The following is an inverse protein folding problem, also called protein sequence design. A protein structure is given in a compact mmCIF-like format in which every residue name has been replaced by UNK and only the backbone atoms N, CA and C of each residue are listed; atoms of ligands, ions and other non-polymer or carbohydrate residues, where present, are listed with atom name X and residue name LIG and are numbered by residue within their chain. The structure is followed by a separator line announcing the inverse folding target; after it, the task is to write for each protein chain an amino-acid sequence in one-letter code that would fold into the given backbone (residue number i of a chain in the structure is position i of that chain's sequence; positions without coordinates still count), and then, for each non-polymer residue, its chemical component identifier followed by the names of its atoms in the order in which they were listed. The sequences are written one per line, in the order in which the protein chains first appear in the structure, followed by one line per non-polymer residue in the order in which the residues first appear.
data_IF_755774154057
#
_entry.id   IF_755774154057
#
_cell.length_a   1.000
_cell.length_b   1.000
_cell.length_c   1.000
_cell.angle_alpha   90.00
_cell.angle_beta   90.00
_cell.angle_gamma   90.00
#
_symmetry.space_group_name_H-M   'P 1'
#
loop_
_entity.id
_entity.type
_entity.pdbx_description
1 polymer ?
#
# COMPACT_ATOMS: atom_id res chain seq x y z
N UNK A 1 3.57 4.39 16.13
CA UNK A 1 5.07 5.11 16.44
C UNK A 1 4.65 6.42 17.30
N UNK A 2 4.94 6.98 18.72
CA UNK A 2 5.21 8.07 19.14
C UNK A 2 6.55 8.43 19.41
N UNK A 3 6.03 9.96 18.95
CA UNK A 3 7.81 10.73 19.47
C UNK A 3 7.14 11.59 20.62
N UNK A 4 8.31 12.35 21.20
CA UNK A 4 8.24 13.50 22.24
C UNK A 4 9.66 13.62 22.31
N UNK A 5 9.23 15.09 22.47
CA UNK A 5 10.81 15.58 22.43
C UNK A 5 10.96 17.60 21.94
N UNK A 6 11.17 17.98 21.90
CA UNK A 6 11.74 19.91 21.61
C UNK A 6 11.59 19.62 19.40
N UNK A 7 11.76 19.11 19.38
CA UNK A 7 11.26 18.90 17.82
C UNK A 7 9.80 18.88 17.65
N UNK A 8 8.81 18.49 18.53
CA UNK A 8 7.46 18.10 18.60
C UNK A 8 7.05 19.64 18.45
N UNK A 9 5.46 19.73 17.87
CA UNK A 9 4.97 21.22 17.47
C UNK A 9 4.36 20.95 18.97
N UNK A 10 4.17 22.94 19.01
CA UNK A 10 2.98 23.01 19.83
C UNK A 10 1.37 22.76 20.10
N UNK A 11 1.11 22.71 18.92
CA UNK A 11 -0.70 22.06 18.61
C UNK A 11 -0.77 22.93 17.25
N UNK A 12 -1.92 22.31 16.51
CA UNK A 12 -2.71 22.99 15.47
C UNK A 12 -2.91 23.96 15.59
N UNK A 13 -2.89 25.39 14.41
CA UNK A 13 -3.59 26.54 15.12
C UNK A 13 -4.92 26.36 15.08
N UNK A 14 -5.27 27.29 15.66
CA UNK A 14 -6.97 27.37 16.28
C UNK A 14 -7.47 26.12 16.29
N UNK A 15 -7.26 24.81 16.52
CA UNK A 15 -7.65 23.23 16.47
C UNK A 15 -7.00 22.87 18.14
N UNK A 16 -7.53 23.19 19.03
CA UNK A 16 -7.63 22.57 20.26
C UNK A 16 -7.65 20.80 20.68
N UNK A 17 -8.78 20.54 19.71
CA UNK A 17 -9.15 19.13 19.48
C UNK A 17 -8.43 18.36 18.71
N UNK A 18 -8.16 18.78 17.50
CA UNK A 18 -6.61 18.16 16.90
C UNK A 18 -5.63 17.80 17.92
N UNK A 19 -5.55 19.01 18.52
CA UNK A 19 -4.06 19.18 19.31
C UNK A 19 -4.11 18.15 20.42
N UNK A 20 -5.18 17.88 20.82
CA UNK A 20 -5.79 16.75 21.74
C UNK A 20 -5.23 15.63 21.47
N UNK A 21 -6.24 15.24 20.28
CA UNK A 21 -6.13 13.80 20.40
C UNK A 21 -4.81 13.38 19.52
N UNK A 22 -3.52 14.35 19.11
CA UNK A 22 -2.33 14.18 18.29
C UNK A 22 -1.72 14.13 19.77
N UNK A 23 -1.72 15.03 20.70
CA UNK A 23 -0.40 14.96 21.40
C UNK A 23 -1.25 14.70 22.94
N UNK A 24 -0.82 13.64 23.64
CA UNK A 24 -1.55 13.21 24.69
C UNK A 24 -0.91 14.36 26.06
N UNK A 25 -1.62 13.93 27.30
CA UNK A 25 -1.29 14.70 28.55
C UNK A 25 0.03 14.42 28.95
N UNK A 26 0.45 13.66 28.41
CA UNK A 26 2.63 13.19 28.68
C UNK A 26 3.21 14.06 27.91
N UNK A 27 2.69 14.87 26.75
CA UNK A 27 3.60 15.16 25.46
C UNK A 27 4.21 14.40 24.62
N UNK A 28 3.61 13.08 24.37
CA UNK A 28 4.10 12.08 23.26
C UNK A 28 2.79 12.65 22.03
N UNK A 29 3.89 12.19 21.00
CA UNK A 29 3.25 12.50 19.36
C UNK A 29 3.10 11.72 18.86
N UNK A 30 0.98 11.23 19.02
CA UNK A 30 1.14 10.37 18.22
C UNK A 30 0.99 10.41 16.28
N UNK A 31 2.06 9.86 15.74
CA UNK A 31 2.68 10.32 14.72
C UNK A 31 1.43 9.19 13.75
N UNK A 32 0.72 8.55 14.07
CA UNK A 32 -0.44 7.74 13.43
C UNK A 32 0.31 6.42 12.27
N UNK A 33 2.15 6.48 12.21
CA UNK A 33 2.27 5.77 11.85
C UNK A 33 2.80 4.71 12.45
N UNK A 34 3.05 3.14 11.86
CA UNK A 34 3.01 1.99 12.52
C UNK A 34 4.83 1.42 11.85
N UNK A 35 4.91 1.20 12.58
CA UNK A 35 6.73 0.66 12.13
C UNK A 35 7.62 -0.55 12.87
N UNK A 36 8.23 -1.04 12.72
CA UNK A 36 9.37 -1.99 13.89
C UNK A 36 10.29 -1.38 13.64
N UNK A 37 10.96 -1.84 15.44
CA UNK A 37 12.25 -1.72 15.52
C UNK A 37 13.37 -2.54 15.25
N UNK A 38 13.90 -2.63 14.63
CA UNK A 38 14.66 -3.52 14.04
C UNK A 38 16.51 -3.51 13.98
N UNK A 39 17.23 -3.97 15.16
CA UNK A 39 18.83 -4.01 15.66
C UNK A 39 19.18 -2.36 15.55
N UNK A 40 18.16 -1.64 16.45
CA UNK A 40 18.01 -0.24 16.74
C UNK A 40 17.57 0.85 15.60
N UNK A 41 17.45 0.07 14.23
CA UNK A 41 16.70 1.26 13.19
C UNK A 41 14.92 1.06 13.41
N UNK A 42 14.10 2.05 13.69
CA UNK A 42 13.34 2.42 13.03
C UNK A 42 12.77 2.34 11.62
N UNK A 43 12.00 1.20 11.28
CA UNK A 43 11.60 1.23 9.91
C UNK A 43 10.05 1.63 9.85
N UNK A 44 9.31 2.25 9.18
CA UNK A 44 8.05 2.92 8.97
C UNK A 44 7.58 1.71 8.14
N UNK A 45 6.30 1.25 8.22
CA UNK A 45 5.88 0.28 7.42
C UNK A 45 4.52 0.78 7.16
N UNK A 46 3.63 1.29 7.72
CA UNK A 46 1.97 1.88 6.82
C UNK A 46 1.95 2.93 8.36
N UNK A 47 0.75 3.20 7.64
CA UNK A 47 0.07 4.60 8.21
C UNK A 47 -1.28 3.85 9.19
N UNK A 48 -1.36 4.07 10.64
CA UNK A 48 -2.89 3.18 11.28
C UNK A 48 -4.05 3.16 10.44
N UNK A 49 -4.27 5.02 9.62
CA UNK A 49 -5.88 4.84 9.18
C UNK A 49 -5.88 4.32 8.04
N UNK A 50 -4.36 3.98 7.24
CA UNK A 50 -4.56 2.95 5.78
C UNK A 50 -4.95 1.19 6.53
N UNK A 51 -4.66 0.93 7.40
CA UNK A 51 -4.53 0.17 7.81
C UNK A 51 -5.85 -0.94 7.10
N UNK A 52 -5.94 -1.83 6.59
CA UNK A 52 -6.96 -3.05 6.02
C UNK A 52 -7.43 -3.52 6.88
N UNK A 53 -8.77 -3.38 7.89
CA UNK A 53 -9.19 -4.61 8.71
C UNK A 53 -10.33 -5.53 8.21
N UNK A 54 -10.24 -6.57 8.06
CA UNK A 54 -11.11 -7.49 7.62
C UNK A 54 -12.18 -7.93 8.61
N UNK A 55 -13.21 -8.29 7.34
CA UNK A 55 -14.62 -8.94 8.31
C UNK A 55 -14.39 -9.73 9.37
N UNK A 56 -12.87 -10.64 9.66
CA UNK A 56 -12.55 -11.38 10.76
C UNK A 56 -11.85 -10.77 11.86
N UNK A 57 -11.62 -9.25 12.05
CA UNK A 57 -10.67 -8.68 12.44
C UNK A 57 -9.48 -8.46 12.49
N UNK A 58 -8.90 -9.13 11.02
CA UNK A 58 -7.63 -9.12 11.25
C UNK A 58 -6.65 -7.85 10.43
N UNK A 59 -5.79 -7.31 11.24
CA UNK A 59 -5.14 -6.02 10.45
C UNK A 59 -4.22 -6.36 9.08
N UNK A 60 -4.31 -5.70 8.21
CA UNK A 60 -3.28 -5.56 7.28
C UNK A 60 -2.76 -4.75 6.70
N UNK A 61 -1.13 -4.61 6.60
CA UNK A 61 -0.51 -3.38 6.36
C UNK A 61 -0.98 -3.60 4.83
N UNK A 62 -1.41 -2.67 3.68
CA UNK A 62 -1.40 -2.56 2.52
C UNK A 62 0.04 -2.33 1.39
N UNK A 63 0.81 -1.51 2.21
CA UNK A 63 1.64 -0.72 1.51
C UNK A 63 2.87 -1.82 1.44
N UNK A 64 3.33 -2.48 2.39
CA UNK A 64 4.67 -3.38 1.89
C UNK A 64 4.12 -4.84 0.82
N UNK A 65 3.12 -4.87 1.15
CA UNK A 65 2.98 -5.94 -0.11
C UNK A 65 2.40 -5.31 -1.52
N UNK A 66 1.67 -3.93 -1.24
CA UNK A 66 1.55 -3.24 -2.72
C UNK A 66 3.39 -3.17 -3.64
N UNK A 67 4.18 -2.46 -2.23
CA UNK A 67 5.42 -2.21 -2.73
C UNK A 67 6.08 -3.39 -3.25
N UNK A 68 5.89 -4.67 -2.69
CA UNK A 68 6.36 -5.87 -3.38
C UNK A 68 5.73 -5.95 -4.48
N UNK A 69 4.46 -6.21 -4.82
CA UNK A 69 4.10 -6.16 -6.06
C UNK A 69 4.57 -5.30 -7.11
N UNK A 70 4.88 -4.16 -6.83
CA UNK A 70 5.24 -3.02 -7.55
C UNK A 70 6.67 -3.05 -7.95
N UNK A 71 7.50 -3.96 -7.58
CA UNK A 71 8.60 -4.78 -8.04
C UNK A 71 9.05 -5.74 -9.25
N UNK A 72 7.24 -5.86 -9.64
CA UNK A 72 6.79 -6.41 -10.59
C UNK A 72 7.12 -5.96 -12.23
N UNK A 73 8.00 -5.62 -13.08
CA UNK A 73 8.19 -4.66 -14.15
C UNK A 73 6.97 -4.88 -15.31
N UNK A 74 5.82 -5.93 -15.20
CA UNK A 74 5.12 -5.44 -15.49
C UNK A 74 3.58 -4.84 -15.19
N UNK A 75 3.75 -4.56 -13.72
CA UNK A 75 2.92 -3.85 -13.35
C UNK A 75 3.46 -2.27 -13.06
N UNK A 76 2.44 -1.66 -12.89
CA UNK A 76 2.39 0.07 -13.27
C UNK A 76 1.96 0.37 -11.71
N UNK A 77 0.93 0.08 -11.30
CA UNK A 77 0.53 0.40 -10.37
C UNK A 77 -0.86 -0.77 -9.80
N UNK A 78 -0.47 -0.86 -7.88
CA UNK A 78 -1.22 -1.88 -7.16
C UNK A 78 -2.16 -1.19 -6.07
N UNK A 79 -3.30 -1.12 -5.79
CA UNK A 79 -4.23 -1.06 -4.68
C UNK A 79 -5.06 -2.05 -4.06
N UNK A 80 -4.21 -2.42 -2.96
CA UNK A 80 -5.04 -3.11 -1.86
C UNK A 80 -6.40 -2.49 -1.35
N UNK A 81 -7.72 -3.74 -1.88
CA UNK A 81 -9.09 -3.30 -0.94
C UNK A 81 -9.61 -4.15 -0.13
N UNK A 82 -9.85 -4.04 0.69
CA UNK A 82 -10.45 -4.98 2.00
C UNK A 82 -11.13 -5.19 3.04
N UNK A 83 -11.08 -3.21 3.45
CA UNK A 83 -11.91 -3.15 4.71
C UNK A 83 -13.07 -3.89 4.90
N UNK A 84 -13.63 -4.18 6.22
CA UNK A 84 -14.70 -4.68 6.02
C UNK A 84 -15.09 -5.96 5.37
N UNK A 85 -14.24 -6.54 4.54
CA UNK A 85 -14.51 -7.15 3.67
C UNK A 85 -13.89 -8.95 4.04
N UNK A 86 -14.43 -9.90 3.83
CA UNK A 86 -14.32 -11.08 4.06
C UNK A 86 -12.43 -11.68 3.59
N UNK A 87 -12.41 -11.24 2.63
CA UNK A 87 -10.67 -11.24 2.35
C UNK A 87 -10.56 -9.96 1.64
N UNK A 88 -9.01 -9.67 1.51
CA UNK A 88 -8.11 -8.55 0.25
C UNK A 88 -8.75 -8.70 -0.89
N UNK A 89 -8.62 -7.60 -2.03
CA UNK A 89 -8.24 -7.72 -3.08
C UNK A 89 -7.58 -7.21 -3.98
N UNK A 90 -6.82 -7.16 -4.79
CA UNK A 90 -5.31 -6.22 -5.70
C UNK A 90 -6.31 -5.60 -7.00
N UNK A 91 -6.47 -4.62 -7.24
CA UNK A 91 -6.73 -3.77 -8.18
C UNK A 91 -4.93 -3.55 -8.94
N UNK A 92 -4.66 -4.39 -9.94
CA UNK A 92 -3.64 -4.06 -10.87
C UNK A 92 -3.52 -2.97 -11.78
N UNK A 93 -2.94 -1.91 -11.99
CA UNK A 93 -2.77 -1.63 -13.30
C UNK A 93 -1.62 -2.14 -13.54
N UNK A 94 -1.75 -2.67 -15.16
CA UNK A 94 -0.64 -3.52 -15.92
C UNK A 94 0.47 -2.55 -16.47
N UNK A 95 1.38 -2.90 -16.55
CA UNK A 95 2.51 -2.30 -17.63
C UNK A 95 2.30 -2.82 -19.34
N UNK A 96 1.31 -1.49 -19.94
CA UNK A 96 1.39 -2.23 -21.18
C UNK A 96 2.52 -1.95 -22.30
N UNK A 97 3.24 -1.59 -21.70
CA UNK A 97 4.58 -1.04 -22.86
C UNK A 97 5.15 -2.59 -22.49
N UNK A 98 5.70 -3.06 -21.48
CA UNK A 98 6.12 -4.40 -21.02
C UNK A 98 5.65 -5.68 -21.21
N UNK A 99 4.43 -5.36 -21.00
CA UNK A 99 3.25 -7.18 -21.68
C UNK A 99 3.48 -6.59 -23.04
N UNK A 100 2.83 -5.83 -23.86
CA UNK A 100 2.75 -5.61 -25.30
C UNK A 100 4.34 -6.19 -25.84
N UNK A 101 5.76 -5.86 -25.32
CA UNK A 101 7.11 -6.11 -25.88
C UNK A 101 7.08 -7.46 -25.22
N UNK A 102 6.65 -7.53 -24.69
CA UNK A 102 6.33 -9.55 -23.83
C UNK A 102 5.73 -10.32 -24.92
N UNK A 103 4.59 -10.09 -25.07
CA UNK A 103 3.79 -10.44 -26.53
C UNK A 103 4.13 -10.37 -27.56
N UNK A 104 4.51 -9.63 -28.07
CA UNK A 104 5.60 -9.48 -29.84
C UNK A 104 6.58 -10.42 -29.43
N UNK A 105 7.47 -10.59 -28.37
CA UNK A 105 8.57 -11.08 -28.34
C UNK A 105 8.52 -12.92 -28.29
N UNK A 106 6.99 -13.19 -28.06
CA UNK A 106 6.14 -14.75 -28.16
C UNK A 106 5.46 -14.74 -29.18
N UNK A 107 5.63 -13.93 -29.82
CA UNK A 107 4.40 -14.48 -31.17
C UNK A 107 2.76 -14.18 -30.95
N UNK A 108 2.92 -13.53 -29.63
CA UNK A 108 1.15 -13.81 -29.51
C UNK A 108 0.55 -12.10 -30.28
N UNK A 109 -0.59 -12.55 -31.17
CA UNK A 109 -1.54 -11.75 -31.61
C UNK A 109 -2.61 -11.18 -31.03
N UNK A 110 -2.10 -9.79 -30.75
CA UNK A 110 -3.55 -8.85 -30.30
C UNK A 110 -4.11 -7.99 -31.32
N UNK A 111 -5.71 -7.46 -30.59
CA UNK A 111 -5.96 -6.12 -31.57
C UNK A 111 -6.32 -5.01 -30.57
N UNK A 112 -6.60 -6.00 -29.37
CA UNK A 112 -6.89 -4.69 -28.48
C UNK A 112 -6.31 -4.90 -26.94
N UNK A 113 -6.05 -3.87 -26.15
CA UNK A 113 -5.16 -4.09 -24.47
C UNK A 113 -6.57 -5.10 -24.02
N UNK A 114 -7.46 -4.74 -24.15
CA UNK A 114 -8.36 -5.56 -23.66
C UNK A 114 -8.32 -6.84 -23.94
N UNK A 115 -8.21 -7.35 -25.02
CA UNK A 115 -8.27 -8.70 -25.53
C UNK A 115 -7.10 -9.14 -25.13
N UNK A 116 -6.18 -8.26 -24.99
CA UNK A 116 -4.92 -9.11 -24.16
C UNK A 116 -4.62 -9.31 -23.06
N UNK A 117 -5.45 -8.05 -21.87
CA UNK A 117 -5.28 -8.92 -20.75
C UNK A 117 -6.52 -10.08 -20.36
N UNK A 118 -7.39 -10.48 -21.52
CA UNK A 118 -8.29 -11.52 -21.17
C UNK A 118 -7.87 -12.90 -21.71
N UNK A 119 -6.55 -12.50 -22.16
CA UNK A 119 -5.37 -14.07 -22.45
C UNK A 119 -4.88 -15.06 -21.47
N UNK A 120 -4.78 -15.91 -20.85
CA UNK A 120 -4.59 -16.42 -19.76
C UNK A 120 -2.79 -16.61 -19.75
N UNK A 121 -2.23 -16.72 -20.39
CA UNK A 121 -0.63 -16.62 -20.76
C UNK A 121 -0.70 -15.23 -20.08
N UNK A 122 -1.11 -14.27 -20.43
CA UNK A 122 -0.87 -12.91 -19.99
C UNK A 122 -1.40 -12.80 -18.09
N UNK A 123 -2.14 -13.04 -18.12
CA UNK A 123 -2.96 -13.01 -16.75
C UNK A 123 -1.57 -14.10 -15.61
N UNK A 124 -1.55 -15.51 -16.16
CA UNK A 124 -0.13 -16.03 -15.72
C UNK A 124 1.35 -15.42 -15.79
N UNK A 125 1.28 -14.09 -16.28
CA UNK A 125 2.36 -13.52 -16.06
C UNK A 125 2.91 -12.37 -15.56
N UNK A 126 1.35 -11.84 -15.48
CA UNK A 126 0.96 -10.47 -14.32
C UNK A 126 1.52 -11.65 -12.74
N UNK A 127 0.46 -12.62 -12.62
CA UNK A 127 0.72 -13.22 -11.40
C UNK A 127 2.27 -14.04 -11.03
N UNK A 128 3.04 -14.35 -11.30
CA UNK A 128 4.27 -14.76 -11.27
C UNK A 128 5.13 -13.51 -10.83
#
# INVERSE_FOLDING_TARGET
ILSRGPHIMKGYYNNPTATAESIDAEGWFHTGDIGSLEDGYLRITDRKKDLIVTAGGKNIAPQPIENRIKTNKYITEVVMIGDKRKYPVLLIVPNFDQLEKWAAYKNIIWTSRAQLLAMPTINAKIQK
#
